data_IF_005224516652
#
_entry.id   IF_005224516652
#
_cell.length_a   1.000
_cell.length_b   1.000
_cell.length_c   1.000
_cell.angle_alpha   90.00
_cell.angle_beta   90.00
_cell.angle_gamma   90.00
#
_symmetry.space_group_name_H-M   'P 1'
#
loop_
_entity.id
_entity.type
_entity.pdbx_description
1 polymer ?
#
# COMPACT_ATOMS: atom_id res chain seq x y z
N UNK A 1 29.49 24.93 -31.04
CA UNK A 1 29.11 24.85 -29.41
C UNK A 1 27.97 24.68 -29.55
N UNK A 2 26.42 24.32 -30.31
CA UNK A 2 25.39 24.34 -30.36
C UNK A 2 25.04 22.35 -30.92
N UNK A 3 26.62 21.57 -31.09
CA UNK A 3 26.67 20.74 -31.09
C UNK A 3 26.82 19.54 -30.07
N UNK A 4 27.29 20.17 -28.99
CA UNK A 4 27.86 19.85 -27.41
C UNK A 4 26.24 19.93 -26.62
N UNK A 5 25.57 20.51 -26.77
CA UNK A 5 23.92 20.51 -26.18
C UNK A 5 23.19 19.51 -26.70
N UNK A 6 23.79 18.76 -27.67
CA UNK A 6 22.91 17.77 -27.63
C UNK A 6 23.65 16.11 -28.27
N UNK A 7 24.28 15.89 -27.28
CA UNK A 7 25.20 15.22 -26.76
C UNK A 7 24.11 14.13 -25.99
N UNK A 8 23.21 14.77 -25.02
CA UNK A 8 22.40 14.14 -24.00
C UNK A 8 21.28 13.49 -24.87
N UNK A 9 20.80 14.40 -25.80
CA UNK A 9 19.59 13.50 -26.65
C UNK A 9 20.09 12.80 -27.64
N UNK A 10 21.65 12.34 -28.01
CA UNK A 10 22.38 11.35 -28.67
C UNK A 10 22.55 10.21 -27.98
N UNK A 11 22.16 9.82 -26.95
CA UNK A 11 23.04 8.65 -26.44
C UNK A 11 21.29 8.31 -26.55
N UNK A 12 20.55 7.89 -27.17
CA UNK A 12 19.13 7.36 -27.47
C UNK A 12 19.40 6.23 -28.30
N UNK A 13 20.19 5.49 -28.28
CA UNK A 13 20.57 4.49 -29.56
C UNK A 13 22.00 3.67 -28.96
N UNK A 14 22.29 2.88 -27.85
CA UNK A 14 22.33 1.45 -27.67
C UNK A 14 21.84 0.63 -27.97
N UNK A 15 21.78 0.39 -29.48
CA UNK A 15 20.60 -1.07 -29.60
C UNK A 15 21.41 -2.05 -28.69
N UNK A 16 20.90 -2.22 -27.93
CA UNK A 16 20.62 -3.18 -27.10
C UNK A 16 20.16 -4.82 -27.84
N UNK A 17 20.70 -5.72 -27.80
CA UNK A 17 20.83 -6.70 -28.68
C UNK A 17 19.85 -7.70 -27.97
N UNK A 18 18.60 -6.60 -27.86
CA UNK A 18 17.39 -7.24 -27.78
C UNK A 18 16.61 -7.94 -28.23
N UNK A 19 15.68 -8.87 -28.77
CA UNK A 19 15.27 -8.45 -30.19
C UNK A 19 13.58 -8.78 -29.27
N UNK A 20 12.34 -8.44 -30.51
CA UNK A 20 11.56 -8.20 -30.05
C UNK A 20 10.83 -9.48 -29.36
N UNK A 21 11.00 -10.37 -29.49
CA UNK A 21 10.50 -11.71 -28.78
C UNK A 21 10.89 -11.32 -27.53
N UNK A 22 12.41 -11.53 -26.86
CA UNK A 22 13.04 -11.17 -25.48
C UNK A 22 12.39 -9.62 -24.92
N UNK A 23 12.31 -8.47 -25.79
CA UNK A 23 11.19 -7.48 -25.13
C UNK A 23 9.64 -7.80 -24.49
N UNK A 24 8.94 -8.42 -25.98
CA UNK A 24 7.86 -9.50 -25.32
C UNK A 24 7.74 -9.47 -24.37
N UNK A 25 8.95 -10.54 -23.94
CA UNK A 25 8.97 -11.79 -23.14
C UNK A 25 8.90 -10.92 -21.19
N UNK A 26 9.69 -10.02 -21.80
CA UNK A 26 10.16 -8.96 -20.23
C UNK A 26 8.67 -8.38 -20.01
N UNK A 27 8.11 -7.66 -20.81
CA UNK A 27 6.94 -7.08 -20.49
C UNK A 27 5.64 -7.95 -20.05
N UNK A 28 5.75 -9.02 -20.59
CA UNK A 28 4.89 -9.94 -20.23
C UNK A 28 4.99 -10.20 -18.54
N UNK A 29 6.09 -10.69 -18.28
CA UNK A 29 6.86 -10.98 -17.42
C UNK A 29 6.73 -9.93 -16.48
N UNK A 30 7.13 -8.82 -16.61
CA UNK A 30 6.74 -7.54 -15.64
C UNK A 30 5.17 -7.41 -15.50
N UNK A 31 4.29 -7.70 -16.54
CA UNK A 31 2.85 -7.85 -15.91
C UNK A 31 2.47 -8.45 -15.24
N UNK A 32 3.11 -9.92 -15.27
CA UNK A 32 2.52 -10.87 -14.24
C UNK A 32 3.38 -10.54 -12.56
N UNK A 33 4.46 -10.40 -12.75
CA UNK A 33 4.85 -9.67 -11.56
C UNK A 33 4.32 -8.70 -11.04
N UNK A 34 3.70 -7.63 -11.92
CA UNK A 34 2.78 -6.40 -11.58
C UNK A 34 1.38 -6.99 -10.76
N UNK A 35 0.62 -8.18 -11.80
CA UNK A 35 -1.20 -8.49 -11.41
C UNK A 35 -0.44 -9.16 -9.79
N UNK A 36 0.53 -9.97 -9.84
CA UNK A 36 0.86 -10.82 -8.45
C UNK A 36 0.85 -10.03 -7.25
N UNK A 37 1.35 -8.85 -7.30
CA UNK A 37 1.64 -8.17 -6.13
C UNK A 37 0.36 -7.41 -5.95
N UNK A 38 0.00 -6.69 -7.20
CA UNK A 38 -1.57 -6.22 -6.74
C UNK A 38 -2.38 -7.22 -5.88
N UNK A 39 -2.59 -8.20 -6.43
CA UNK A 39 -3.45 -9.38 -5.40
C UNK A 39 -3.30 -9.73 -4.77
N UNK A 40 -1.90 -9.69 -4.28
CA UNK A 40 -1.22 -10.33 -2.83
C UNK A 40 -1.83 -8.95 -2.09
N UNK A 41 -1.62 -7.33 -2.46
CA UNK A 41 -1.95 -6.65 -1.76
C UNK A 41 -3.52 -6.49 -1.30
N UNK A 42 -4.20 -6.47 -2.67
CA UNK A 42 -5.75 -6.76 -2.35
C UNK A 42 -5.94 -7.78 -1.64
N UNK A 43 -5.80 -9.18 -1.42
CA UNK A 43 -5.90 -10.09 -0.64
C UNK A 43 -5.25 -9.89 0.79
N UNK A 44 -4.57 -9.23 1.22
CA UNK A 44 -3.87 -8.69 2.75
C UNK A 44 -4.58 -7.63 2.71
N UNK A 45 -5.19 -6.48 2.06
CA UNK A 45 -6.15 -5.63 2.38
C UNK A 45 -7.75 -6.38 2.75
N UNK A 46 -7.92 -7.25 1.71
CA UNK A 46 -9.21 -8.09 2.11
C UNK A 46 -9.18 -8.33 3.70
N UNK A 47 -8.27 -9.40 3.90
CA UNK A 47 -8.12 -10.73 5.02
C UNK A 47 -8.06 -9.34 6.21
N UNK A 48 -7.11 -8.21 6.00
CA UNK A 48 -7.31 -7.02 7.22
C UNK A 48 -8.46 -7.01 7.47
N UNK A 49 -9.15 -6.11 6.23
CA UNK A 49 -10.49 -5.29 6.71
C UNK A 49 -10.86 -6.25 7.48
N UNK A 50 -11.53 -7.87 6.71
CA UNK A 50 -12.59 -8.43 7.30
C UNK A 50 -12.39 -9.22 9.10
N UNK A 51 -11.14 -8.87 9.54
CA UNK A 51 -11.17 -8.73 10.64
C UNK A 51 -11.44 -8.01 11.41
N UNK A 52 -11.82 -6.75 10.84
CA UNK A 52 -12.41 -5.23 11.34
C UNK A 52 -13.81 -5.27 11.30
N UNK A 53 -14.62 -5.98 11.06
CA UNK A 53 -16.10 -5.88 10.21
C UNK A 53 -16.83 -4.45 9.36
N UNK A 54 -15.31 -4.47 8.27
CA UNK A 54 -15.66 -3.38 7.70
C UNK A 54 -16.08 -3.72 6.24
N UNK A 55 -15.74 -2.99 5.73
CA UNK A 55 -16.45 -3.54 3.96
C UNK A 55 -15.30 -3.73 3.43
N UNK A 56 -14.91 -4.60 3.18
CA UNK A 56 -13.92 -5.36 2.91
C UNK A 56 -13.73 -5.92 1.46
N UNK A 57 -14.26 -5.76 0.41
CA UNK A 57 -14.53 -5.68 -0.82
C UNK A 57 -14.47 -4.19 -1.47
N UNK A 58 -15.01 -3.58 -0.54
CA UNK A 58 -14.86 -2.11 -1.52
C UNK A 58 -13.15 -1.55 -0.80
N UNK A 59 -12.33 -1.96 -0.12
CA UNK A 59 -10.94 -1.60 0.30
C UNK A 59 -10.14 -2.04 -0.44
N UNK A 60 -10.39 -3.68 -0.58
CA UNK A 60 -9.42 -4.88 -1.36
C UNK A 60 -9.55 -4.35 -2.82
N UNK A 61 -10.53 -4.03 -3.28
CA UNK A 61 -10.99 -3.86 -4.71
C UNK A 61 -10.89 -1.99 -4.98
N UNK A 62 -10.73 -1.00 -4.24
CA UNK A 62 -10.38 -0.11 -4.29
C UNK A 62 -8.81 0.21 -4.15
N UNK A 63 -8.02 -0.41 -2.83
CA UNK A 63 -6.56 0.02 -2.96
C UNK A 63 -6.18 -0.97 -4.56
N UNK A 64 -6.33 -2.32 -4.64
CA UNK A 64 -5.64 -3.38 -5.73
C UNK A 64 -6.01 -2.34 -6.82
N UNK A 65 -6.91 -2.11 -7.45
CA UNK A 65 -7.26 -1.38 -8.78
C UNK A 65 -6.32 -0.18 -8.75
N UNK A 66 -6.57 0.27 -7.94
CA UNK A 66 -5.76 1.67 -8.30
C UNK A 66 -4.23 1.64 -7.84
N UNK A 67 -3.81 0.59 -7.36
CA UNK A 67 -2.45 -0.33 -7.36
C UNK A 67 -1.61 -0.57 -9.14
N UNK A 68 -3.12 -1.21 -9.51
CA UNK A 68 -2.43 -2.10 -10.42
C UNK A 68 -2.61 -1.01 -11.88
N UNK A 69 -3.75 -0.13 -11.81
CA UNK A 69 -4.22 0.89 -12.69
C UNK A 69 -3.49 2.12 -12.99
N UNK A 70 -2.95 2.56 -11.76
CA UNK A 70 -2.44 3.99 -11.03
C UNK A 70 -1.74 3.95 -10.27
N UNK A 71 -0.56 2.89 -10.09
CA UNK A 71 0.73 3.22 -8.99
C UNK A 71 0.60 3.96 -7.99
N UNK A 72 1.15 5.12 -8.42
CA UNK A 72 1.41 6.20 -7.60
C UNK A 72 0.11 6.44 -6.57
N UNK A 73 -0.73 6.68 -7.17
CA UNK A 73 -2.65 6.66 -6.36
C UNK A 73 -3.04 5.26 -5.52
N UNK A 74 -2.14 4.23 -6.17
CA UNK A 74 -2.60 2.87 -5.38
C UNK A 74 -1.84 2.97 -4.10
N UNK A 75 -0.44 3.27 -4.64
CA UNK A 75 0.68 3.77 -3.01
C UNK A 75 -0.06 4.52 -2.10
N UNK A 76 -0.62 5.69 -2.29
CA UNK A 76 -1.14 6.23 -1.75
C UNK A 76 -2.57 6.19 -1.31
N UNK A 77 -3.25 5.04 -2.04
CA UNK A 77 -4.49 4.47 -0.80
C UNK A 77 -4.32 3.06 -0.17
N UNK A 78 -2.95 2.76 -0.25
CA UNK A 78 -2.49 1.91 0.58
C UNK A 78 -1.96 2.36 2.23
N UNK A 79 -1.31 3.40 1.53
CA UNK A 79 -0.83 4.48 2.44
C UNK A 79 -1.78 4.80 3.39
N UNK A 80 -3.15 5.29 2.90
CA UNK A 80 -4.06 6.28 3.51
C UNK A 80 -4.23 4.90 4.36
N UNK A 81 -4.87 3.57 3.68
CA UNK A 81 -5.47 2.06 4.27
C UNK A 81 -4.47 2.17 5.55
N UNK A 82 -3.50 1.93 5.51
CA UNK A 82 -2.50 1.80 6.55
C UNK A 82 -2.82 2.52 7.74
N UNK A 83 -2.42 3.95 7.56
CA UNK A 83 -3.02 4.91 8.61
C UNK A 83 -4.13 5.69 9.18
N UNK A 84 -5.48 5.35 8.22
CA UNK A 84 -6.69 5.33 9.08
C UNK A 84 -7.17 3.87 9.50
N UNK A 85 -6.29 3.13 9.63
CA UNK A 85 -6.26 1.43 10.05
C UNK A 85 -5.64 1.12 11.28
N UNK A 86 -4.27 2.04 11.04
CA UNK A 86 -3.33 2.20 12.35
C UNK A 86 -3.75 1.90 13.67
N UNK A 87 -4.41 2.81 14.17
CA UNK A 87 -5.18 3.87 14.98
C UNK A 87 -5.72 2.49 16.05
N UNK A 88 -6.29 1.64 15.04
CA UNK A 88 -7.19 0.64 16.31
C UNK A 88 -6.03 -0.07 17.49
N UNK A 89 -5.09 -0.12 17.68
CA UNK A 89 -4.13 -0.84 18.49
C UNK A 89 -3.14 -0.22 19.60
N UNK A 90 -4.22 1.08 19.45
CA UNK A 90 -3.27 1.85 20.98
C UNK A 90 -4.64 2.26 21.63
N UNK A 91 -5.51 1.36 21.66
CA UNK A 91 -6.24 1.86 23.12
C UNK A 91 -5.79 1.96 24.47
N UNK A 92 -4.59 2.61 25.00
CA UNK A 92 -4.57 2.70 26.28
C UNK A 92 -5.16 3.44 27.08
N UNK A 93 -5.41 2.38 27.85
CA UNK A 93 -6.80 2.74 28.96
C UNK A 93 -6.07 4.06 29.75
N UNK A 94 -6.49 5.69 29.02
CA UNK A 94 -6.71 6.75 29.75
C UNK A 94 -7.52 7.00 30.42
N UNK A 95 -7.92 6.23 31.63
CA UNK A 95 -9.24 6.23 32.13
C UNK A 95 -8.65 6.20 33.86
N UNK A 96 -7.59 6.70 34.25
CA UNK A 96 -6.53 7.32 35.21
C UNK A 96 -7.44 8.59 35.88
N UNK A 97 -9.51 8.23 36.17
CA UNK A 97 -9.30 9.39 37.10
C UNK A 97 -9.17 9.19 38.69
N UNK A 98 -8.65 9.60 39.33
CA UNK A 98 -8.21 10.07 40.86
C UNK A 98 -9.23 10.03 41.80
N UNK A 99 -10.26 9.58 41.98
CA UNK A 99 -11.52 10.34 43.08
C UNK A 99 -12.57 8.73 43.21
N UNK A 100 -11.78 8.46 44.73
CA UNK A 100 -12.87 6.89 45.12
C UNK A 100 -12.51 6.86 46.47
N UNK A 101 -11.99 7.85 47.21
CA UNK A 101 -11.61 7.41 48.77
C UNK A 101 -13.09 7.71 49.78
N UNK A 102 -13.42 6.74 49.74
CA UNK A 102 -14.27 5.89 50.99
C UNK A 102 -15.83 6.41 51.15
N UNK A 103 -16.76 5.33 51.72
CA UNK A 103 -17.14 5.16 52.45
C UNK A 103 -17.43 3.67 53.22
N UNK A 104 -16.61 3.98 54.15
CA UNK A 104 -17.08 3.06 55.71
C UNK A 104 -17.94 1.60 55.66
N UNK A 105 -17.30 0.90 56.62
CA UNK A 105 -18.26 -0.11 56.79
C UNK A 105 -17.10 -1.44 56.94
N UNK A 106 -17.02 -1.68 57.85
CA UNK A 106 -16.61 -3.28 58.11
C UNK A 106 -15.25 -3.74 59.32
N UNK A 107 -15.86 -3.92 60.80
CA UNK A 107 -15.23 -4.42 62.01
C UNK A 107 -13.41 -4.02 62.62
N UNK A 108 -14.18 -3.26 63.66
CA UNK A 108 -13.89 -4.41 64.89
C UNK A 108 -14.33 -2.78 66.50
#
# INVERSE_FOLDING_TARGET
MLQLVLLPLQSGGEDLPVDSTTMLAAMVVGLIVAVAITVGVAYWVYKDAAKRESNELAWAVGVGALLFLFLPLGVIALVAYVLLRGDETEAEPTGGDPTGGDPTGGEW
#
